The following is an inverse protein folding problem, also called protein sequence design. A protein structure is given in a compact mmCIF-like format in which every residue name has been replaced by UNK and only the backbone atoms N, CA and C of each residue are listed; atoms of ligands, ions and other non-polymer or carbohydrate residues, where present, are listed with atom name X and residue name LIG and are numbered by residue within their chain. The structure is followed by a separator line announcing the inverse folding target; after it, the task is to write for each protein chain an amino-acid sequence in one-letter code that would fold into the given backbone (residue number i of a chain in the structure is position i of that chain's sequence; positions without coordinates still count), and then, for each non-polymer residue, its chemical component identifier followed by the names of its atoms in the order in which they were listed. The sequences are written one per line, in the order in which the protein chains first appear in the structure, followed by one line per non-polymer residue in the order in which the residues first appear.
data_IF_717499701355
#
_entry.id   IF_717499701355
#
_cell.length_a   1.000
_cell.length_b   1.000
_cell.length_c   1.000
_cell.angle_alpha   90.00
_cell.angle_beta   90.00
_cell.angle_gamma   90.00
#
_symmetry.space_group_name_H-M   'P 1'
#
loop_
_entity.id
_entity.type
_entity.pdbx_description
1 polymer ?
#
# COMPACT_ATOMS: atom_id res chain seq x y z
N UNK A 1 -42.84 30.79 47.96
CA UNK A 1 -42.50 29.61 47.48
C UNK A 1 -41.08 29.89 46.55
N UNK A 2 -39.84 29.73 46.11
CA UNK A 2 -39.09 29.31 45.41
C UNK A 2 -38.76 27.74 45.30
N UNK A 3 -38.56 27.75 43.99
CA UNK A 3 -38.46 25.81 43.60
C UNK A 3 -36.89 25.60 44.00
N UNK A 4 -36.59 24.59 44.40
CA UNK A 4 -35.38 24.22 44.35
C UNK A 4 -34.82 23.49 43.27
N UNK A 5 -33.28 23.81 42.74
CA UNK A 5 -32.47 23.02 41.82
C UNK A 5 -32.75 21.52 42.19
N UNK A 6 -33.53 20.82 41.62
CA UNK A 6 -32.72 18.96 41.64
C UNK A 6 -31.23 18.94 40.39
N UNK A 7 -29.97 18.88 41.22
CA UNK A 7 -29.02 18.24 41.17
C UNK A 7 -29.47 16.94 40.51
N UNK A 8 -29.24 16.61 38.74
CA UNK A 8 -28.84 15.84 37.95
C UNK A 8 -27.70 15.32 38.56
N UNK A 9 -27.32 14.51 38.70
CA UNK A 9 -26.12 13.40 38.84
C UNK A 9 -25.75 12.68 37.50
N UNK A 10 -25.02 13.50 36.83
CA UNK A 10 -24.31 12.87 35.98
C UNK A 10 -23.63 11.67 35.70
N UNK A 11 -23.28 10.22 35.39
CA UNK A 11 -22.67 9.53 36.03
C UNK A 11 -21.96 9.43 34.82
N UNK A 12 -20.57 9.61 34.80
CA UNK A 12 -19.71 9.97 33.73
C UNK A 12 -19.20 7.80 33.56
N UNK A 13 -19.94 6.99 32.40
CA UNK A 13 -19.31 5.75 32.49
C UNK A 13 -18.01 6.03 31.45
N UNK A 14 -16.55 5.74 31.96
CA UNK A 14 -15.42 5.91 31.46
C UNK A 14 -15.57 4.64 30.92
N UNK A 15 -15.18 4.55 29.18
CA UNK A 15 -15.68 3.50 28.49
C UNK A 15 -13.88 3.02 28.22
N UNK A 16 -13.12 1.83 28.93
CA UNK A 16 -12.09 1.67 29.25
C UNK A 16 -11.67 0.96 27.47
N UNK A 17 -11.56 1.25 26.20
CA UNK A 17 -11.02 1.23 25.08
C UNK A 17 -10.02 0.43 25.72
N UNK A 18 -9.92 -1.04 25.20
CA UNK A 18 -8.80 -1.97 25.09
C UNK A 18 -8.21 -1.51 23.74
N UNK A 19 -6.85 -1.81 23.66
CA UNK A 19 -6.23 -2.09 22.24
C UNK A 19 -6.90 -2.36 21.14
N UNK A 20 -7.50 -1.64 20.55
CA UNK A 20 -7.56 -2.18 19.31
C UNK A 20 -6.54 -3.02 18.53
N UNK A 21 -6.93 -4.88 18.84
CA UNK A 21 -5.97 -5.56 18.19
C UNK A 21 -6.93 -5.21 16.66
N UNK A 22 -5.89 -4.24 15.68
CA UNK A 22 -5.64 -4.44 14.20
C UNK A 22 -5.58 -5.92 13.76
N UNK A 23 -6.61 -6.30 12.84
CA UNK A 23 -6.53 -7.58 12.58
C UNK A 23 -6.78 -7.40 10.83
N UNK A 24 -6.18 -8.37 10.29
CA UNK A 24 -6.40 -8.32 8.54
C UNK A 24 -7.95 -8.58 8.33
N UNK A 25 -8.76 -8.26 7.61
CA UNK A 25 -9.62 -8.36 7.36
C UNK A 25 -10.12 -9.07 6.09
N UNK A 26 -10.64 -10.69 6.20
CA UNK A 26 -10.51 -11.44 5.21
C UNK A 26 -11.86 -10.98 5.26
N UNK A 27 -12.87 -11.56 3.56
CA UNK A 27 -13.65 -11.56 2.79
C UNK A 27 -14.61 -12.71 3.14
N UNK A 28 -13.03 -14.01 3.66
CA UNK A 28 -13.76 -15.44 3.09
C UNK A 28 -14.00 -15.90 1.61
N UNK A 29 -14.00 -14.78 0.65
CA UNK A 29 -13.40 -15.36 -0.39
C UNK A 29 -12.15 -15.51 -0.86
N UNK A 30 -11.62 -15.93 -2.14
CA UNK A 30 -10.76 -16.51 -2.74
C UNK A 30 -10.78 -16.07 -4.65
N UNK A 31 -9.75 -15.17 -5.02
CA UNK A 31 -9.58 -15.34 -6.44
C UNK A 31 -8.46 -15.49 -6.67
N UNK A 32 -8.16 -16.71 -7.66
CA UNK A 32 -7.02 -17.67 -8.30
C UNK A 32 -6.30 -17.96 -7.21
N UNK A 33 -7.02 -18.92 -6.68
CA UNK A 33 -6.25 -19.45 -5.47
C UNK A 33 -5.64 -18.78 -4.01
N UNK A 34 -6.25 -17.37 -4.29
CA UNK A 34 -5.19 -16.45 -3.08
C UNK A 34 -6.49 -15.56 -2.50
N UNK A 35 -6.68 -15.38 -0.95
CA UNK A 35 -7.50 -14.69 0.04
C UNK A 35 -8.01 -13.09 -0.79
N UNK A 36 -9.00 -12.72 -0.88
CA UNK A 36 -9.44 -11.21 -0.67
C UNK A 36 -9.86 -11.10 0.37
N UNK A 37 -9.09 -9.62 1.10
CA UNK A 37 -8.81 -8.70 1.92
C UNK A 37 -9.51 -7.51 1.86
N UNK A 38 -10.08 -6.93 2.93
CA UNK A 38 -10.91 -5.37 3.10
C UNK A 38 -9.62 -4.38 3.89
N UNK A 39 -9.15 -5.12 4.15
CA UNK A 39 -7.83 -4.57 5.55
C UNK A 39 -6.80 -5.58 5.63
N UNK A 40 -5.29 -4.73 5.28
CA UNK A 40 -4.14 -5.52 5.97
C UNK A 40 -4.04 -4.96 7.32
N UNK A 41 -3.31 -5.75 8.03
CA UNK A 41 -2.47 -5.74 9.21
C UNK A 41 -1.22 -6.35 8.81
N UNK A 42 0.02 -5.89 8.97
CA UNK A 42 1.26 -6.67 8.98
C UNK A 42 1.37 -7.56 9.67
N UNK A 43 1.22 -7.18 10.95
CA UNK A 43 1.56 -8.04 11.62
C UNK A 43 0.47 -9.76 11.97
N UNK A 44 -0.41 -9.52 10.91
CA UNK A 44 -1.03 -10.54 10.98
C UNK A 44 -0.27 -11.70 9.80
N UNK A 45 0.73 -11.11 9.04
CA UNK A 45 1.29 -11.49 7.64
C UNK A 45 2.27 -13.00 8.03
N UNK A 46 2.22 -14.10 7.68
CA UNK A 46 2.66 -14.87 8.18
C UNK A 46 4.32 -14.16 8.03
N UNK A 47 5.01 -15.07 8.94
CA UNK A 47 6.63 -14.40 8.88
C UNK A 47 7.48 -14.63 7.79
N UNK A 48 8.49 -14.58 7.63
CA UNK A 48 9.86 -15.71 6.63
C UNK A 48 8.97 -15.73 5.48
N UNK A 49 7.90 -15.35 4.61
CA UNK A 49 7.77 -15.55 3.09
C UNK A 49 7.05 -14.60 2.83
N UNK A 50 6.66 -14.12 1.59
CA UNK A 50 5.69 -13.78 0.66
C UNK A 50 4.74 -14.24 0.50
N UNK A 51 3.36 -13.50 1.17
CA UNK A 51 2.00 -13.76 0.88
C UNK A 51 1.55 -12.82 -0.20
N UNK A 52 0.48 -13.59 -0.74
CA UNK A 52 -0.17 -12.60 -1.55
C UNK A 52 -1.91 -13.06 -1.32
N UNK A 53 -2.12 -11.45 -1.51
CA UNK A 53 -3.72 -11.15 -1.38
C UNK A 53 -4.43 -10.57 -2.35
N UNK A 54 -5.55 -10.35 -3.21
CA UNK A 54 -6.57 -9.60 -3.57
C UNK A 54 -6.97 -8.80 -2.40
N UNK A 55 -7.38 -7.19 -2.69
CA UNK A 55 -7.65 -5.86 -2.05
C UNK A 55 -9.18 -6.26 -2.86
N UNK A 56 -10.34 -5.60 -2.40
CA UNK A 56 -11.70 -5.43 -3.35
C UNK A 56 -11.83 -3.99 -3.02
N UNK A 57 -11.56 -2.83 -3.53
CA UNK A 57 -11.23 -1.56 -3.29
C UNK A 57 -12.49 -0.84 -2.83
N UNK A 58 -13.10 -1.34 -4.16
CA UNK A 58 -14.94 -0.86 -4.54
C UNK A 58 -15.29 -1.68 -5.29
N UNK A 59 -16.65 -1.50 -5.90
CA UNK A 59 -17.48 -1.71 -6.74
C UNK A 59 -17.97 -0.81 -7.61
N UNK A 60 -17.63 -1.15 -9.10
CA UNK A 60 -17.74 -0.43 -10.28
C UNK A 60 -19.95 -0.53 -10.24
N UNK A 61 -20.13 0.17 -11.36
CA UNK A 61 -21.41 0.07 -11.92
C UNK A 61 -22.13 -1.38 -12.40
N UNK A 62 -23.13 -1.85 -11.13
CA UNK A 62 -23.62 -3.15 -11.45
C UNK A 62 -23.11 -3.83 -10.60
N UNK A 63 -22.07 -3.99 -9.40
CA UNK A 63 -21.96 -4.59 -8.31
C UNK A 63 -20.57 -5.24 -9.24
N UNK A 64 -19.92 -4.65 -10.03
CA UNK A 64 -18.78 -5.39 -10.37
C UNK A 64 -17.14 -5.08 -9.65
N UNK A 65 -16.75 -5.93 -8.49
CA UNK A 65 -16.06 -5.97 -7.74
C UNK A 65 -14.43 -5.92 -8.59
N UNK A 66 -13.69 -4.66 -7.95
CA UNK A 66 -12.33 -4.19 -8.45
C UNK A 66 -11.33 -5.37 -8.01
N UNK A 67 -10.60 -5.87 -8.54
CA UNK A 67 -9.68 -6.79 -7.50
C UNK A 67 -8.07 -5.79 -8.16
N UNK A 68 -7.28 -5.38 -6.62
CA UNK A 68 -6.00 -5.32 -6.67
C UNK A 68 -5.20 -6.27 -6.17
N UNK A 69 -4.12 -6.99 -6.78
CA UNK A 69 -3.38 -7.77 -6.72
C UNK A 69 -1.99 -7.35 -5.16
N UNK A 70 -1.78 -7.68 -3.82
CA UNK A 70 -1.13 -7.35 -2.95
C UNK A 70 0.02 -8.25 -3.04
N UNK A 71 1.32 -8.06 -2.96
CA UNK A 71 2.15 -8.97 -1.89
C UNK A 71 2.93 -8.43 -0.82
N UNK A 72 3.22 -9.24 -0.18
CA UNK A 72 3.59 -8.63 1.34
C UNK A 72 4.24 -9.44 1.29
N UNK A 73 5.95 -8.77 1.81
CA UNK A 73 6.86 -9.91 1.88
C UNK A 73 7.57 -9.83 3.81
N UNK A 74 7.31 -10.12 4.43
CA UNK A 74 7.77 -10.41 6.34
C UNK A 74 9.02 -10.88 6.24
N UNK A 75 9.90 -10.20 6.89
CA UNK A 75 10.95 -10.61 8.08
C UNK A 75 10.38 -11.58 9.31
N UNK A 76 10.91 -11.85 10.39
CA UNK A 76 10.80 -12.56 11.30
C UNK A 76 9.55 -12.03 11.83
N UNK A 77 9.16 -12.43 13.23
CA UNK A 77 7.79 -11.97 14.04
C UNK A 77 8.68 -10.80 14.63
N UNK A 78 9.78 -10.74 14.85
CA UNK A 78 10.17 -9.67 15.23
C UNK A 78 10.46 -8.27 14.42
N UNK A 79 10.76 -8.66 13.07
CA UNK A 79 10.47 -7.51 11.95
C UNK A 79 9.22 -6.48 11.77
N UNK A 80 7.79 -7.40 12.21
CA UNK A 80 6.73 -6.25 12.76
C UNK A 80 7.01 -5.19 13.67
N UNK A 81 7.62 -5.21 14.31
CA UNK A 81 8.21 -3.83 15.27
C UNK A 81 9.41 -3.31 15.13
N UNK A 82 10.26 -3.73 15.03
CA UNK A 82 12.01 -3.51 14.80
C UNK A 82 12.29 -2.96 13.34
N UNK A 83 11.80 -3.50 11.94
CA UNK A 83 11.81 -3.55 10.98
C UNK A 83 11.11 -2.39 10.25
N UNK A 84 12.11 -1.88 9.02
CA UNK A 84 11.20 -0.89 8.21
C UNK A 84 10.30 -1.50 7.35
N UNK A 85 8.84 -0.62 7.47
CA UNK A 85 7.86 -0.88 6.62
C UNK A 85 8.16 -0.26 4.95
N UNK A 86 8.14 -0.53 3.68
CA UNK A 86 8.35 -0.52 2.93
C UNK A 86 7.74 -0.62 2.18
N UNK A 87 6.46 0.80 1.25
CA UNK A 87 5.44 -0.04 0.33
C UNK A 87 5.98 0.27 -1.29
N UNK A 88 5.76 -0.63 -2.17
CA UNK A 88 6.55 -0.46 -3.47
C UNK A 88 5.06 -0.40 -4.41
N UNK A 89 5.15 0.98 -5.02
CA UNK A 89 3.25 0.60 -5.58
C UNK A 89 3.71 1.23 -7.55
N UNK A 90 3.24 1.38 -7.97
CA UNK A 90 3.20 1.18 -9.55
C UNK A 90 1.62 0.95 -10.24
N UNK A 91 1.68 1.72 -11.30
CA UNK A 91 0.42 1.78 -12.58
C UNK A 91 -0.17 2.28 -11.52
N UNK A 92 -0.21 3.36 -10.83
CA UNK A 92 -1.32 4.41 -10.69
C UNK A 92 -2.35 5.47 -12.05
N UNK A 93 -1.11 5.26 -12.41
CA UNK A 93 -1.56 5.98 -13.82
C UNK A 93 -1.31 4.57 -14.89
N UNK A 94 -2.63 4.46 -15.77
CA UNK A 94 -3.14 3.03 -16.19
C UNK A 94 -2.10 2.59 -17.62
N UNK A 95 -1.58 3.88 -18.11
CA UNK A 95 -0.51 3.66 -19.51
C UNK A 95 0.78 3.64 -19.41
N UNK A 96 1.45 3.67 -17.37
CA UNK A 96 2.04 3.43 -17.02
C UNK A 96 3.07 1.63 -16.22
N UNK A 97 3.24 1.09 -17.99
CA UNK A 97 3.42 -0.13 -17.57
C UNK A 97 4.83 -0.68 -16.98
N UNK A 98 5.91 -0.49 -17.47
CA UNK A 98 6.88 -0.61 -17.20
C UNK A 98 7.12 -0.92 -15.30
N UNK A 99 6.68 -0.41 -14.78
CA UNK A 99 7.13 -0.45 -13.16
C UNK A 99 5.92 -1.72 -12.58
N UNK A 100 5.16 -2.03 -13.59
CA UNK A 100 4.48 -3.33 -13.03
C UNK A 100 5.86 -4.50 -13.20
N UNK A 101 6.26 -4.75 -13.97
CA UNK A 101 7.31 -6.08 -14.20
C UNK A 101 8.77 -5.13 -12.84
N UNK A 102 8.97 -4.27 -12.44
CA UNK A 102 9.68 -3.38 -11.41
C UNK A 102 9.72 -4.21 -9.95
N UNK A 103 8.40 -3.71 -9.66
CA UNK A 103 7.08 -4.76 -8.87
C UNK A 103 7.68 -5.95 -8.37
N UNK A 104 7.14 -6.80 -9.52
CA UNK A 104 7.16 -8.31 -9.25
C UNK A 104 8.59 -8.46 -9.47
N UNK A 105 9.51 -8.02 -10.38
CA UNK A 105 11.07 -8.46 -10.49
C UNK A 105 11.78 -8.37 -9.01
N UNK A 106 11.18 -7.36 -8.22
CA UNK A 106 11.60 -6.99 -6.82
C UNK A 106 11.07 -8.11 -5.90
N UNK A 107 10.12 -8.46 -6.02
CA UNK A 107 9.60 -9.85 -5.21
C UNK A 107 10.43 -11.25 -5.31
N UNK A 108 10.46 -11.53 -6.89
CA UNK A 108 11.01 -12.59 -7.62
C UNK A 108 12.42 -12.76 -6.80
N UNK A 109 12.73 -11.54 -6.57
CA UNK A 109 14.47 -11.76 -6.50
C UNK A 109 14.94 -12.12 -4.58
N UNK A 110 13.50 -11.14 -4.32
CA UNK A 110 13.18 -11.45 -2.57
C UNK A 110 13.13 -12.75 -2.66
N UNK A 111 12.12 -13.74 -3.18
CA UNK A 111 11.71 -14.74 -3.11
C UNK A 111 13.07 -16.07 -3.14
N UNK A 112 13.58 -15.56 -4.40
CA UNK A 112 14.88 -16.27 -5.36
C UNK A 112 15.94 -16.13 -4.17
N UNK A 113 16.53 -14.87 -3.49
CA UNK A 113 17.37 -14.91 -2.48
C UNK A 113 17.22 -15.32 -1.03
N UNK A 114 16.23 -15.45 -0.60
CA UNK A 114 15.59 -16.81 0.26
C UNK A 114 16.49 -16.00 1.63
N UNK A 115 16.73 -14.94 1.74
CA UNK A 115 17.53 -14.00 2.94
C UNK A 115 15.87 -13.46 4.01
N UNK A 116 15.39 -14.80 4.19
CA UNK A 116 14.20 -14.79 5.02
C UNK A 116 14.59 -15.13 6.25
N UNK A 117 14.68 -14.42 7.60
CA UNK A 117 14.74 -15.50 8.20
C UNK A 117 14.85 -16.97 9.21
N UNK A 118 14.99 -17.80 8.13
CA UNK A 118 14.18 -19.49 8.85
C UNK A 118 13.71 -19.88 7.40
N UNK A 119 13.64 -19.54 5.83
CA UNK A 119 13.69 -20.13 5.42
C UNK A 119 15.08 -21.19 4.46
N UNK A 120 15.23 -22.27 5.30
CA UNK A 120 16.04 -23.22 5.21
C UNK A 120 16.23 -23.77 3.50
N UNK A 121 17.50 -23.31 2.84
CA UNK A 121 17.49 -24.16 1.60
C UNK A 121 17.75 -25.16 1.54
N UNK A 122 16.80 -25.84 1.08
CA UNK A 122 17.22 -27.41 0.80
C UNK A 122 18.53 -27.78 0.00
N UNK A 123 19.40 -27.16 -0.45
CA UNK A 123 20.84 -27.50 -0.77
C UNK A 123 21.65 -27.21 0.41
N UNK A 124 21.50 -28.45 1.28
CA UNK A 124 23.05 -28.90 2.58
C UNK A 124 23.85 -28.15 2.63
N UNK A 125 24.44 -27.12 1.91
CA UNK A 125 25.16 -26.13 2.43
C UNK A 125 24.94 -25.55 3.64
N UNK A 126 25.28 -25.97 4.55
CA UNK A 126 25.71 -25.10 6.11
C UNK A 126 26.50 -23.97 5.73
N UNK A 127 25.73 -22.56 5.69
CA UNK A 127 25.82 -21.47 5.59
C UNK A 127 27.10 -21.18 7.01
N UNK A 128 28.22 -20.68 6.74
CA UNK A 128 29.36 -20.57 7.65
C UNK A 128 28.41 -19.76 8.59
N UNK A 129 28.75 -20.01 9.88
CA UNK A 129 28.09 -19.11 11.15
C UNK A 129 28.96 -17.91 11.39
N UNK A 130 29.57 -17.57 10.21
CA UNK A 130 30.46 -16.31 10.45
C UNK A 130 29.89 -15.35 9.15
N UNK A 131 29.00 -16.00 8.83
CA UNK A 131 27.80 -14.94 7.66
C UNK A 131 26.82 -14.53 8.01
N UNK A 132 26.42 -14.15 8.96
CA UNK A 132 25.42 -13.27 9.17
C UNK A 132 25.16 -12.12 8.33
N UNK A 133 24.70 -12.88 7.38
CA UNK A 133 24.27 -12.35 6.09
C UNK A 133 22.75 -11.59 6.75
N UNK A 134 22.48 -10.54 6.57
CA UNK A 134 21.89 -9.60 7.36
C UNK A 134 20.16 -10.16 7.24
N UNK A 135 19.52 -10.39 8.11
CA UNK A 135 18.51 -11.36 7.72
C UNK A 135 17.16 -9.94 7.58
N UNK A 136 16.44 -10.41 6.63
CA UNK A 136 15.73 -9.64 6.14
C UNK A 136 14.57 -8.85 7.21
N UNK A 137 15.15 -8.16 7.99
CA UNK A 137 14.22 -6.98 9.02
C UNK A 137 13.48 -6.08 8.64
N UNK A 138 12.02 -6.20 8.34
CA UNK A 138 11.40 -5.56 8.07
C UNK A 138 10.12 -5.96 7.15
N UNK A 139 9.36 -4.88 6.60
CA UNK A 139 8.04 -5.51 5.70
C UNK A 139 7.88 -4.65 4.41
N UNK A 140 7.97 -5.85 3.05
CA UNK A 140 8.03 -4.61 1.87
C UNK A 140 6.20 -5.41 1.46
N UNK A 141 5.23 -4.23 1.22
CA UNK A 141 4.29 -4.34 0.63
C UNK A 141 4.52 -4.10 -0.47
N UNK A 142 3.75 -4.79 -1.88
CA UNK A 142 3.69 -4.40 -3.49
C UNK A 142 2.55 -4.09 -3.89
N UNK A 143 2.56 -3.08 -4.28
CA UNK A 143 1.29 -2.90 -5.17
C UNK A 143 1.72 -2.32 -6.60
N UNK A 144 1.64 -3.83 -7.36
CA UNK A 144 2.01 -4.10 -8.69
C UNK A 144 0.99 -3.29 -9.73
N UNK A 145 0.02 -3.09 -9.66
CA UNK A 145 -1.15 -2.66 -10.37
C UNK A 145 -2.39 -1.65 -9.67
N UNK A 146 -2.19 -0.34 -9.08
CA UNK A 146 -2.87 0.27 -8.48
C UNK A 146 -4.55 0.80 -9.34
N UNK A 147 -4.09 0.88 -10.87
CA UNK A 147 -4.96 1.24 -11.76
C UNK A 147 -5.58 0.36 -12.77
N UNK A 148 -6.19 -0.86 -12.61
CA UNK A 148 -6.69 -2.21 -13.18
C UNK A 148 -6.98 -1.32 -14.87
N UNK A 149 -8.21 -0.51 -14.17
CA UNK A 149 -9.34 0.17 -14.90
C UNK A 149 -8.57 0.97 -16.44
N UNK A 150 -7.38 2.14 -15.99
CA UNK A 150 -6.60 2.39 -17.09
C UNK A 150 -5.59 1.57 -17.65
N UNK A 151 -5.38 0.68 -16.75
CA UNK A 151 -4.40 -0.42 -17.51
C UNK A 151 -5.37 -1.16 -19.08
N UNK A 152 -6.32 -1.55 -18.50
CA UNK A 152 -7.14 -2.36 -19.26
C UNK A 152 -7.68 -1.43 -20.76
N UNK A 153 -8.00 -0.03 -20.71
CA UNK A 153 -8.23 0.63 -21.26
C UNK A 153 -6.97 1.41 -22.10
N UNK A 154 -5.64 1.47 -21.58
CA UNK A 154 -4.11 1.86 -21.48
C UNK A 154 -4.73 3.28 -21.69
N UNK A 155 -5.00 3.64 -20.41
CA UNK A 155 -5.85 5.23 -20.28
C UNK A 155 -4.80 5.84 -19.23
N UNK A 156 -4.41 6.92 -18.93
CA UNK A 156 -3.54 7.77 -17.71
C UNK A 156 -4.69 7.54 -16.80
N UNK A 157 -5.47 8.05 -17.07
CA UNK A 157 -6.59 8.32 -15.96
C UNK A 157 -7.72 6.91 -15.38
N UNK A 158 -8.00 6.76 -14.24
CA UNK A 158 -9.30 5.65 -13.71
C UNK A 158 -10.66 6.31 -14.34
N UNK A 159 -11.01 5.38 -15.05
CA UNK A 159 -12.50 5.32 -15.90
C UNK A 159 -13.51 4.93 -15.07
N UNK A 160 -14.83 5.94 -14.84
CA UNK A 160 -15.99 5.67 -14.37
C UNK A 160 -16.78 5.68 -15.45
N UNK A 161 -17.95 4.43 -15.37
CA UNK A 161 -19.04 4.98 -16.27
C UNK A 161 -20.20 5.51 -16.02
N UNK A 162 -19.48 6.41 -15.42
CA UNK A 162 -21.11 7.39 -15.29
C UNK A 162 -21.45 8.43 -16.68
N UNK A 163 -22.72 8.27 -16.88
CA UNK A 163 -23.13 9.37 -18.24
C UNK A 163 -22.21 8.87 -19.53
N UNK A 164 -21.06 9.94 -19.79
CA UNK A 164 -20.50 9.59 -20.97
C UNK A 164 -18.97 9.02 -21.08
N UNK A 165 -19.02 9.00 -19.12
CA UNK A 165 -17.82 8.19 -18.66
C UNK A 165 -17.09 9.71 -18.25
N UNK A 166 -16.08 9.51 -17.40
CA UNK A 166 -15.46 10.04 -16.71
C UNK A 166 -13.67 9.53 -16.40
N UNK A 167 -12.95 10.51 -16.42
CA UNK A 167 -11.51 9.98 -16.33
C UNK A 167 -10.84 10.78 -14.97
N UNK A 168 -10.60 10.56 -13.65
CA UNK A 168 -10.34 10.92 -12.53
C UNK A 168 -8.87 10.12 -12.61
N UNK A 169 -8.11 11.50 -12.16
CA UNK A 169 -6.39 11.10 -12.08
C UNK A 169 -6.49 10.62 -10.28
N UNK A 170 -6.25 9.05 -10.20
CA UNK A 170 -6.06 8.87 -9.37
C UNK A 170 -5.19 9.14 -7.88
N UNK A 171 -4.32 9.91 -8.90
CA UNK A 171 -3.09 10.63 -7.80
C UNK A 171 -3.03 11.83 -7.48
N UNK A 172 -4.74 12.07 -7.38
CA UNK A 172 -4.97 13.78 -7.27
C UNK A 172 -6.08 13.12 -6.48
N UNK A 173 -6.40 12.39 -5.89
CA UNK A 173 -7.78 12.00 -4.52
C UNK A 173 -7.32 11.35 -3.45
N UNK A 174 -6.04 10.84 -3.23
CA UNK A 174 -5.27 10.05 -2.10
C UNK A 174 -5.82 11.62 -0.68
N UNK A 175 -5.91 11.45 0.09
CA UNK A 175 -6.51 9.46 1.18
C UNK A 175 -8.30 8.65 0.54
N UNK A 176 -8.56 9.74 -0.77
CA UNK A 176 -9.61 9.21 -0.98
C UNK A 176 -10.82 9.85 0.12
N UNK A 177 -12.17 9.20 0.03
CA UNK A 177 -12.70 9.45 1.16
C UNK A 177 -14.60 8.21 0.20
N UNK A 178 -14.85 7.36 1.82
CA UNK A 178 -15.28 6.64 1.89
C UNK A 178 -16.80 6.95 1.21
N UNK A 179 -17.81 5.94 0.69
CA UNK A 179 -18.93 5.84 0.77
C UNK A 179 -19.65 6.42 1.80
N UNK A 180 -19.77 6.07 2.26
CA UNK A 180 -20.28 6.18 3.80
C UNK A 180 -20.41 8.13 4.09
N UNK A 181 -19.09 8.73 3.48
CA UNK A 181 -18.87 9.91 3.34
C UNK A 181 -19.06 10.73 2.58
N UNK A 182 -19.91 9.94 1.72
CA UNK A 182 -20.15 10.34 0.15
C UNK A 182 -19.10 10.28 -1.09
N UNK A 183 -17.87 10.07 -0.63
CA UNK A 183 -16.97 9.53 -1.78
C UNK A 183 -17.82 8.71 -2.82
N UNK A 184 -17.30 9.44 -4.77
CA UNK A 184 -17.35 8.88 -5.47
C UNK A 184 -16.64 7.35 -5.78
N UNK A 185 -16.80 6.78 -6.82
CA UNK A 185 -16.44 5.81 -7.18
C UNK A 185 -14.49 6.11 -6.82
N UNK A 186 -14.14 6.60 -7.71
CA UNK A 186 -12.32 6.75 -7.72
C UNK A 186 -12.07 7.61 -6.14
N UNK A 187 -12.62 8.00 -5.39
CA UNK A 187 -12.24 8.51 -3.83
C UNK A 187 -12.40 7.36 -2.95
N UNK A 188 -13.50 6.48 -3.51
CA UNK A 188 -13.87 5.52 -2.36
C UNK A 188 -12.86 4.49 -2.56
N UNK A 189 -12.01 4.01 -4.04
CA UNK A 189 -11.32 3.37 -4.50
C UNK A 189 -9.74 3.31 -3.65
N UNK A 190 -9.79 4.77 -3.65
CA UNK A 190 -8.60 5.41 -2.79
C UNK A 190 -8.23 5.43 -1.51
N UNK A 191 -9.12 5.49 -0.94
CA UNK A 191 -9.87 5.23 0.61
C UNK A 191 -9.34 3.88 0.75
N UNK A 192 -10.16 2.81 -0.02
CA UNK A 192 -9.45 1.59 0.51
C UNK A 192 -8.17 1.25 0.47
N UNK A 193 -7.52 1.93 -0.59
CA UNK A 193 -5.99 1.50 -0.31
C UNK A 193 -5.04 2.62 0.67
N UNK A 194 -5.66 3.24 0.85
CA UNK A 194 -4.93 4.32 1.78
C UNK A 194 -4.93 3.96 3.16
N UNK A 195 -6.45 3.39 3.94
CA UNK A 195 -6.78 2.65 4.69
C UNK A 195 -7.07 1.45 4.93
N UNK A 196 -6.89 0.72 3.88
CA UNK A 196 -7.34 -0.55 3.91
C UNK A 196 -5.85 -1.47 3.67
N UNK A 197 -4.87 -1.00 3.31
CA UNK A 197 -3.62 -1.48 2.74
C UNK A 197 -2.21 -0.80 3.43
N UNK A 198 -2.48 0.59 3.17
CA UNK A 198 -1.26 1.29 4.19
C UNK A 198 -1.89 1.52 5.50
N UNK A 199 -2.77 1.35 5.95
CA UNK A 199 -3.51 1.55 7.42
C UNK A 199 -3.70 3.06 7.95
N UNK A 200 -3.43 3.72 6.74
CA UNK A 200 -3.66 5.19 6.98
C UNK A 200 -2.47 5.07 7.82
N UNK A 201 -1.14 5.07 6.97
CA UNK A 201 -0.16 5.29 7.49
C UNK A 201 0.92 3.98 8.75
N UNK A 202 0.04 3.12 9.46
CA UNK A 202 0.29 2.47 10.26
C UNK A 202 0.77 1.31 9.48
N UNK A 203 0.95 0.83 8.60
CA UNK A 203 1.60 -0.19 7.74
C UNK A 203 2.59 0.25 6.76
N UNK A 204 2.61 1.13 6.71
CA UNK A 204 3.97 2.03 5.82
C UNK A 204 4.69 2.95 6.55
N UNK A 205 6.23 2.79 6.99
CA UNK A 205 6.78 3.63 7.21
C UNK A 205 7.68 5.02 6.04
N UNK A 206 7.86 4.29 4.52
CA UNK A 206 8.23 4.76 3.40
C UNK A 206 7.48 4.45 2.16
N UNK A 207 7.12 4.71 1.04
CA UNK A 207 6.76 4.46 -0.18
C UNK A 207 7.22 4.99 -1.28
N UNK A 208 7.61 4.03 -2.42
CA UNK A 208 8.04 4.68 -3.37
C UNK A 208 7.26 4.03 -4.52
N UNK A 209 6.50 4.99 -4.88
CA UNK A 209 5.43 4.88 -6.19
C UNK A 209 6.13 5.51 -7.80
N UNK A 210 6.36 4.08 -8.38
CA UNK A 210 6.64 4.20 -9.80
C UNK A 210 6.45 4.95 -11.03
N UNK A 211 6.30 5.38 -11.29
CA UNK A 211 6.18 6.34 -12.76
C UNK A 211 6.79 6.20 -13.90
N UNK A 212 6.01 5.97 -15.01
CA UNK A 212 7.09 6.56 -16.55
C UNK A 212 6.21 8.04 -16.93
N UNK A 213 7.20 8.57 -17.77
CA UNK A 213 6.44 9.51 -18.09
C UNK A 213 5.35 8.40 -19.61
N UNK A 214 3.90 9.00 -19.52
CA UNK A 214 2.53 8.64 -20.47
C UNK A 214 2.98 8.30 -21.89
N UNK A 215 2.40 7.61 -21.93
CA UNK A 215 2.31 6.49 -23.33
C UNK A 215 2.54 8.13 -24.87
N UNK A 216 4.01 7.79 -25.47
CA UNK A 216 3.86 8.74 -26.39
C UNK A 216 4.88 9.66 -25.64
N UNK A 217 5.86 10.12 -24.63
CA UNK A 217 6.28 10.40 -23.82
C UNK A 217 8.11 9.75 -23.79
N UNK A 218 9.10 10.87 -23.93
CA UNK A 218 10.46 10.05 -23.42
C UNK A 218 11.00 11.47 -22.71
N UNK A 219 11.75 10.96 -21.23
CA UNK A 219 12.30 12.15 -20.59
C UNK A 219 13.13 11.09 -19.88
N UNK A 220 14.11 11.82 -18.90
CA UNK A 220 15.27 11.68 -18.23
C UNK A 220 14.77 10.22 -16.93
N UNK A 221 15.21 9.29 -16.09
CA UNK A 221 15.09 9.14 -14.79
C UNK A 221 15.00 10.19 -13.70
N UNK A 222 13.87 10.64 -13.26
CA UNK A 222 13.46 11.44 -12.49
C UNK A 222 13.04 11.03 -11.71
N UNK A 223 13.53 11.45 -10.03
CA UNK A 223 12.40 11.33 -8.87
C UNK A 223 11.92 12.88 -8.13
N UNK A 224 10.51 12.63 -7.58
CA UNK A 224 10.27 13.47 -6.42
C UNK A 224 10.73 13.40 -5.19
N UNK A 225 11.54 13.93 -4.17
CA UNK A 225 11.68 13.32 -3.14
C UNK A 225 11.96 14.58 -1.91
N UNK A 226 10.76 14.49 -0.64
CA UNK A 226 10.48 15.01 0.30
C UNK A 226 12.04 14.78 0.83
N UNK A 227 13.29 15.41 0.82
CA UNK A 227 14.02 15.44 2.34
C UNK A 227 13.73 15.82 3.32
N UNK A 228 12.67 16.32 3.78
CA UNK A 228 12.24 16.71 5.10
C UNK A 228 12.38 16.01 6.14
N UNK A 229 11.88 14.16 5.02
CA UNK A 229 11.22 13.12 5.79
C UNK A 229 12.88 12.35 5.81
N UNK A 230 12.62 11.68 7.11
CA UNK A 230 13.62 10.79 7.55
C UNK A 230 13.59 9.74 6.21
N UNK A 231 15.13 9.31 5.81
CA UNK A 231 15.11 7.99 5.10
C UNK A 231 15.01 8.34 3.43
N UNK A 232 14.17 9.20 2.98
CA UNK A 232 13.68 9.58 1.46
C UNK A 232 15.30 10.01 0.93
N UNK A 233 15.89 10.89 1.56
CA UNK A 233 16.70 11.50 0.56
C UNK A 233 17.80 10.19 0.00
N UNK A 234 17.86 9.65 1.05
CA UNK A 234 19.06 8.25 1.01
C UNK A 234 18.50 7.55 -0.12
N UNK A 235 17.13 6.69 0.04
CA UNK A 235 16.51 6.14 -1.16
C UNK A 235 16.47 7.01 -2.05
N UNK A 236 16.58 8.36 -2.60
CA UNK A 236 16.30 8.63 -3.46
C UNK A 236 17.93 8.73 -4.43
N UNK A 237 18.71 8.71 -3.66
CA UNK A 237 20.23 8.83 -3.92
C UNK A 237 20.94 7.45 -4.35
N UNK A 238 20.45 6.20 -3.83
CA UNK A 238 20.81 4.78 -3.84
C UNK A 238 19.75 4.65 -5.08
N UNK A 239 18.77 5.25 -5.96
CA UNK A 239 18.17 5.21 -7.09
C UNK A 239 19.21 5.80 -7.63
N UNK A 240 20.10 6.10 -7.85
CA UNK A 240 20.83 6.85 -8.54
C UNK A 240 19.73 7.71 -10.04
N UNK A 241 18.98 8.09 -9.93
CA UNK A 241 18.22 8.92 -11.07
C UNK A 241 18.84 9.98 -11.85
N UNK A 242 19.22 10.41 -13.27
CA UNK A 242 19.18 11.65 -13.72
C UNK A 242 19.43 12.94 -13.07
N UNK A 243 18.41 12.82 -12.21
CA UNK A 243 18.26 13.96 -11.84
C UNK A 243 17.10 13.89 -10.71
N UNK A 244 16.99 14.38 -9.48
CA UNK A 244 15.81 14.53 -8.38
C UNK A 244 15.43 15.84 -7.98
N UNK A 245 14.37 16.21 -8.13
CA UNK A 245 13.81 17.08 -7.53
C UNK A 245 13.38 16.96 -6.01
N UNK A 246 13.92 17.70 -5.26
CA UNK A 246 13.51 18.17 -3.85
C UNK A 246 12.52 18.90 -3.71
N UNK A 247 11.13 18.13 -3.47
CA UNK A 247 9.77 18.48 -3.59
C UNK A 247 9.14 17.94 -2.30
N UNK A 248 8.29 19.01 -1.72
CA UNK A 248 7.17 18.72 -0.58
C UNK A 248 6.31 18.07 -1.01
N UNK A 249 6.16 17.21 -2.01
CA UNK A 249 4.59 16.61 -2.82
C UNK A 249 3.84 17.63 -3.18
N UNK A 250 3.19 17.19 -3.85
CA UNK A 250 1.28 17.46 -4.39
C UNK A 250 0.15 17.02 -3.57
N UNK A 251 -0.83 18.19 -3.23
CA UNK A 251 -1.90 17.42 -2.48
C UNK A 251 -2.38 16.28 -3.33
N UNK A 252 -3.41 15.47 -2.31
CA UNK A 252 -3.90 14.53 -3.16
C UNK A 252 -3.52 13.24 -3.91
N UNK A 253 -1.87 13.47 -3.59
CA UNK A 253 -0.67 12.40 -4.54
C UNK A 253 -0.39 11.66 -3.18
N UNK A 254 -0.04 10.56 -3.17
CA UNK A 254 0.63 9.62 -2.86
C UNK A 254 2.13 9.89 -2.10
N UNK A 255 2.63 11.61 -2.35
CA UNK A 255 3.49 12.01 -1.37
C UNK A 255 3.57 12.41 -0.70
N UNK A 256 1.93 13.16 -0.60
CA UNK A 256 1.66 14.32 0.62
C UNK A 256 0.56 13.73 1.54
N UNK A 257 0.17 12.84 1.19
CA UNK A 257 -1.10 12.24 2.16
C UNK A 257 -0.87 11.43 3.44
#
# INVERSE_FOLDING_TARGET
MLPSPKTALLTLTTLLLGPATSQTIYTGDTLQGYPIISSLDITDVPCNTISRFWLSPAEGQGGLPYFLPIFVARGSEESAHSGKRLSLSASIHGDELNPVAVVQKIFARLNETGQFPGSGSSSGERARDDEAGLLFNGTVIGLPTQNPQGNLLNQRNFFTSSSNGFFTNLNRVFPGMTIEEGGGLPDAYAAAIWNGVWGNTTNVDVAVDFHTLSTGSLGPLWCYADYRLDGVQRLAELLEPDMIKIDPGEPGSIETT
#
